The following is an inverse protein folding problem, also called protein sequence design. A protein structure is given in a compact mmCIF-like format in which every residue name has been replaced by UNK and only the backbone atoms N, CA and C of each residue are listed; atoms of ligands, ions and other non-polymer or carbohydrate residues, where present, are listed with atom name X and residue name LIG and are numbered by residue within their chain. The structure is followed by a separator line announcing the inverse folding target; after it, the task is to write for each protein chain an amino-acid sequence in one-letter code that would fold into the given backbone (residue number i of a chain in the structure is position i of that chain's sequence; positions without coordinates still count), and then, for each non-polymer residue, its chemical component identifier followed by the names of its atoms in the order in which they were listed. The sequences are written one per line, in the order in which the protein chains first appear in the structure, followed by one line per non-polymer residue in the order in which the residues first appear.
data_IF_970371629050
#
_entry.id   IF_970371629050
#
_cell.length_a   1.000
_cell.length_b   1.000
_cell.length_c   1.000
_cell.angle_alpha   90.00
_cell.angle_beta   90.00
_cell.angle_gamma   90.00
#
_symmetry.space_group_name_H-M   'P 1'
#
loop_
_entity.id
_entity.type
_entity.pdbx_description
1 polymer ?
#
# COMPACT_ATOMS: atom_id res chain seq x y z
N UNK A 1 -4.98 -26.45 2.10
CA UNK A 1 -5.52 -25.77 0.66
C UNK A 1 -4.00 -24.72 0.04
N UNK A 2 -4.10 -24.76 -1.07
CA UNK A 2 -2.88 -23.96 -1.36
C UNK A 2 -3.04 -22.47 -1.11
N UNK A 3 -2.00 -22.29 -0.27
CA UNK A 3 -1.74 -20.74 0.17
C UNK A 3 -1.08 -20.28 -1.31
N UNK A 4 -1.68 -19.59 -2.25
CA UNK A 4 -1.06 -19.47 -3.37
C UNK A 4 -0.56 -18.21 -3.21
N UNK A 5 0.51 -17.77 -3.29
CA UNK A 5 0.65 -16.20 -3.22
C UNK A 5 0.57 -15.19 -4.58
N UNK A 6 -0.28 -14.39 -4.39
CA UNK A 6 -1.16 -13.41 -5.41
C UNK A 6 0.39 -13.20 -6.51
N UNK A 7 -0.30 -13.29 -7.79
CA UNK A 7 0.76 -12.77 -9.09
C UNK A 7 1.59 -11.38 -8.49
N UNK A 8 2.88 -11.36 -8.50
CA UNK A 8 3.69 -10.20 -8.56
C UNK A 8 3.16 -8.85 -9.18
N UNK A 9 3.42 -7.35 -8.90
CA UNK A 9 2.74 -6.62 -10.00
C UNK A 9 3.59 -6.51 -11.15
N UNK A 10 2.60 -6.44 -12.17
CA UNK A 10 2.90 -5.92 -13.43
C UNK A 10 4.00 -4.55 -13.66
N UNK A 11 3.93 -4.84 -14.77
CA UNK A 11 4.97 -3.43 -15.02
C UNK A 11 3.96 -1.72 -15.03
N UNK A 12 3.22 -2.35 -16.07
CA UNK A 12 1.89 -0.95 -16.21
C UNK A 12 1.38 -1.06 -14.95
N UNK A 13 1.12 -1.96 -13.91
CA UNK A 13 0.40 -1.46 -12.45
C UNK A 13 1.57 -0.75 -11.55
N UNK A 14 2.89 -0.84 -11.97
CA UNK A 14 4.01 0.26 -10.92
C UNK A 14 3.76 1.14 -12.13
N UNK A 15 3.66 1.24 -12.83
CA UNK A 15 3.74 2.38 -13.45
C UNK A 15 2.68 3.53 -13.88
N UNK A 16 1.05 2.85 -13.06
CA UNK A 16 0.01 3.58 -12.70
C UNK A 16 0.11 4.29 -11.22
N UNK A 17 1.06 2.90 -10.74
CA UNK A 17 1.26 3.90 -8.81
C UNK A 17 2.33 4.63 -9.25
N UNK A 18 3.55 4.65 -9.52
CA UNK A 18 4.38 5.77 -9.67
C UNK A 18 3.64 7.25 -10.20
N UNK A 19 2.87 6.82 -11.06
CA UNK A 19 2.33 8.17 -11.65
C UNK A 19 1.37 8.72 -10.54
N UNK A 20 0.62 7.80 -10.42
CA UNK A 20 -0.58 8.45 -8.80
C UNK A 20 0.16 9.08 -7.49
N UNK A 21 1.59 8.18 -7.62
CA UNK A 21 2.45 9.19 -6.64
C UNK A 21 2.65 10.37 -6.46
N UNK A 22 3.11 10.21 -7.88
CA UNK A 22 3.71 11.74 -8.97
C UNK A 22 2.69 12.84 -8.79
N UNK A 23 1.24 12.43 -8.90
CA UNK A 23 0.25 13.46 -8.63
C UNK A 23 0.03 14.03 -7.73
N UNK A 24 0.05 13.04 -6.58
CA UNK A 24 -0.60 13.08 -4.87
C UNK A 24 0.62 13.93 -4.60
N UNK A 25 1.83 14.02 -4.32
CA UNK A 25 3.20 14.09 -3.84
C UNK A 25 3.60 15.64 -4.44
N UNK A 26 3.38 15.62 -5.89
CA UNK A 26 3.97 16.64 -7.17
C UNK A 26 5.19 16.65 -7.28
N UNK A 27 5.99 15.30 -6.32
CA UNK A 27 7.06 14.91 -7.40
C UNK A 27 7.76 13.76 -7.43
N UNK A 28 8.39 12.86 -8.42
CA UNK A 28 8.82 11.77 -8.44
C UNK A 28 8.72 11.16 -7.12
N UNK A 29 8.68 9.64 -6.78
CA UNK A 29 8.37 8.89 -5.62
C UNK A 29 9.36 7.60 -6.28
N UNK A 30 10.32 7.34 -5.62
CA UNK A 30 10.89 6.08 -5.36
C UNK A 30 9.74 4.71 -5.41
N UNK A 31 9.73 3.80 -5.94
CA UNK A 31 9.02 2.98 -5.76
C UNK A 31 9.54 1.94 -5.79
N UNK A 32 9.74 0.40 -4.60
CA UNK A 32 9.86 -0.73 -5.03
C UNK A 32 8.91 -1.64 -4.31
N UNK A 33 9.58 -2.55 -5.23
CA UNK A 33 8.67 -4.32 -4.90
C UNK A 33 9.62 -5.04 -4.22
N UNK A 34 8.71 -5.71 -3.37
CA UNK A 34 8.72 -6.66 -2.65
C UNK A 34 8.45 -7.63 -2.04
N UNK A 35 8.32 -8.47 -1.48
CA UNK A 35 7.40 -9.48 -0.52
C UNK A 35 7.69 -9.36 0.85
N UNK A 36 6.30 -9.43 1.63
CA UNK A 36 5.79 -9.02 2.62
C UNK A 36 4.48 -10.41 2.87
N UNK A 37 5.32 -10.81 4.33
CA UNK A 37 3.97 -11.73 4.83
C UNK A 37 3.05 -10.90 5.89
N UNK A 38 1.75 -11.57 5.33
CA UNK A 38 0.64 -10.03 6.03
C UNK A 38 -0.52 -11.46 6.58
N UNK A 39 -0.85 -10.80 7.82
CA UNK A 39 -2.17 -11.57 8.07
C UNK A 39 -3.44 -11.08 7.44
N UNK A 40 -3.76 -11.82 6.08
CA UNK A 40 -4.80 -11.19 5.65
C UNK A 40 -6.08 -11.26 6.51
N UNK A 41 -6.51 -12.29 7.11
CA UNK A 41 -7.76 -12.70 7.79
C UNK A 41 -7.12 -12.30 9.29
N UNK A 42 -7.91 -11.60 10.32
CA UNK A 42 -7.81 -11.75 11.56
C UNK A 42 -8.21 -12.35 12.62
N UNK A 43 -9.12 -14.19 11.79
CA UNK A 43 -9.54 -14.59 12.40
C UNK A 43 -8.42 -16.03 12.44
N UNK A 44 -7.63 -16.05 11.12
CA UNK A 44 -6.85 -17.24 11.26
C UNK A 44 -5.58 -16.25 10.95
N UNK A 45 -4.59 -17.28 12.33
CA UNK A 45 -3.12 -17.18 12.67
C UNK A 45 -2.17 -17.30 11.25
N UNK A 46 -2.63 -17.82 10.12
CA UNK A 46 -1.51 -17.69 9.66
C UNK A 46 -1.41 -16.29 8.56
N UNK A 47 -0.27 -16.14 8.19
CA UNK A 47 0.59 -15.48 7.47
C UNK A 47 0.54 -15.42 6.22
N UNK A 48 0.02 -15.00 5.04
CA UNK A 48 0.02 -15.15 3.79
C UNK A 48 1.46 -14.26 2.94
N UNK A 49 2.33 -15.10 2.57
CA UNK A 49 3.54 -14.12 1.82
C UNK A 49 2.74 -13.16 0.31
N UNK A 50 2.75 -12.36 0.36
CA UNK A 50 2.31 -11.40 -0.49
C UNK A 50 2.85 -10.37 -1.18
N UNK A 51 3.09 -9.70 -2.83
CA UNK A 51 3.80 -9.05 -2.99
C UNK A 51 3.42 -7.69 -2.51
N UNK A 52 4.49 -7.08 -2.47
CA UNK A 52 4.22 -5.57 -2.12
C UNK A 52 4.78 -4.38 -3.07
N UNK A 53 3.74 -3.50 -2.89
CA UNK A 53 5.17 -1.89 -3.21
C UNK A 53 4.91 -1.29 -2.52
N UNK A 54 6.08 -0.73 -2.06
CA UNK A 54 6.56 -0.06 -0.71
C UNK A 54 7.11 1.45 -1.51
N UNK A 55 6.81 2.45 -0.67
CA UNK A 55 7.47 3.56 -0.80
C UNK A 55 7.94 4.36 0.48
N UNK A 56 8.61 5.44 0.83
CA UNK A 56 8.67 6.92 1.52
C UNK A 56 8.53 7.71 0.99
N UNK A 57 7.53 8.48 1.90
CA UNK A 57 7.38 9.66 1.92
C UNK A 57 7.07 10.80 3.46
N UNK A 58 7.89 12.12 3.15
CA UNK A 58 7.69 13.02 4.32
C UNK A 58 8.10 12.51 5.61
N UNK A 59 8.69 11.39 5.97
CA UNK A 59 9.45 10.21 6.61
C UNK A 59 8.25 9.10 7.04
N UNK A 60 7.29 8.85 6.50
CA UNK A 60 6.22 8.16 6.37
C UNK A 60 6.45 6.73 5.47
N UNK A 61 6.44 5.73 6.26
CA UNK A 61 6.40 4.37 4.86
C UNK A 61 5.24 3.71 4.91
N UNK A 62 5.06 3.50 3.88
CA UNK A 62 3.35 3.28 3.02
C UNK A 62 4.30 2.37 2.09
N UNK A 63 2.96 0.93 2.02
CA UNK A 63 3.02 -0.57 1.20
C UNK A 63 1.59 -0.16 0.77
N UNK A 64 1.56 -1.77 -0.47
CA UNK A 64 0.19 -1.62 -1.55
C UNK A 64 0.89 -3.28 -1.03
N UNK A 65 -0.01 -3.39 -0.39
CA UNK A 65 -0.31 -5.33 -0.51
C UNK A 65 -1.08 -5.79 -1.59
N UNK A 66 -0.65 -6.74 -2.29
CA UNK A 66 -1.50 -7.13 -3.26
C UNK A 66 -2.70 -8.54 -1.94
N UNK A 67 -4.16 -8.11 -2.20
CA UNK A 67 -4.85 -9.01 -1.59
C UNK A 67 -5.16 -10.25 -2.40
N UNK A 68 -5.23 -11.37 -2.12
CA UNK A 68 -6.13 -12.19 -3.20
C UNK A 68 -8.03 -11.47 -2.97
N UNK A 69 -8.46 -12.49 -4.00
CA UNK A 69 -10.03 -12.22 -3.99
C UNK A 69 -10.77 -12.61 -2.86
N UNK A 70 -10.57 -13.67 -2.00
CA UNK A 70 -11.41 -14.71 -1.19
C UNK A 70 -10.73 -13.22 0.27
N UNK A 71 -9.90 -12.90 0.20
CA UNK A 71 -9.67 -12.04 2.15
C UNK A 71 -9.10 -10.84 1.76
N UNK A 72 -10.04 -9.95 2.27
CA UNK A 72 -9.75 -8.27 1.90
C UNK A 72 -11.17 -8.04 2.72
N UNK A 73 -10.54 -8.14 4.39
CA UNK A 73 -10.84 -7.13 5.07
C UNK A 73 -10.15 -6.21 5.51
N UNK A 74 -9.97 -4.80 4.61
CA UNK A 74 -9.03 -3.71 5.05
C UNK A 74 -10.00 -2.77 6.39
N UNK A 75 -9.15 -2.58 7.51
CA UNK A 75 -9.99 -2.13 8.65
C UNK A 75 -8.68 -0.75 8.55
N UNK A 76 -8.08 -0.39 7.41
CA UNK A 76 -6.90 0.62 7.84
C UNK A 76 -6.80 1.20 6.65
N UNK A 77 -7.67 2.01 6.93
CA UNK A 77 -7.87 3.84 5.93
C UNK A 77 -6.59 4.30 5.33
N UNK A 78 -6.41 4.50 4.37
CA UNK A 78 -6.02 5.46 3.46
C UNK A 78 -6.16 7.09 4.04
N UNK A 79 -5.12 7.24 4.66
CA UNK A 79 -5.84 8.48 5.70
C UNK A 79 -5.89 9.52 4.23
N UNK A 80 -6.98 10.59 4.64
CA UNK A 80 -7.55 10.95 3.74
C UNK A 80 -6.71 12.04 2.91
N UNK A 81 -7.72 12.20 1.28
CA UNK A 81 -6.78 13.25 0.36
C UNK A 81 -6.81 14.30 1.37
N UNK A 82 -5.35 14.93 0.82
CA UNK A 82 -4.92 16.44 1.63
C UNK A 82 -6.06 17.31 0.93
N UNK A 83 -7.12 17.30 1.39
CA UNK A 83 -7.72 18.94 1.50
C UNK A 83 -8.42 19.39 2.54
N UNK A 84 -7.32 19.04 3.67
CA UNK A 84 -7.43 19.86 4.83
C UNK A 84 -6.59 20.69 5.05
N UNK A 85 -6.81 21.68 4.65
CA UNK A 85 -5.77 23.03 5.74
C UNK A 85 -5.37 22.83 6.74
N UNK A 86 -3.66 22.89 7.09
CA UNK A 86 -3.60 23.03 8.22
C UNK A 86 -3.66 24.60 8.79
N UNK A 87 -4.69 24.66 9.68
CA UNK A 87 -5.13 25.91 10.15
C UNK A 87 -4.20 25.80 11.33
N UNK A 88 -3.30 26.03 11.02
CA UNK A 88 -2.19 26.48 12.50
C UNK A 88 -3.03 27.33 13.07
N UNK A 89 -3.68 26.54 14.59
CA UNK A 89 -3.85 27.65 15.63
C UNK A 89 -2.94 27.76 16.67
N UNK A 90 -1.87 28.51 16.57
CA UNK A 90 -1.03 29.20 17.37
C UNK A 90 -2.06 29.42 18.77
N UNK A 91 -1.18 29.00 19.82
CA UNK A 91 -1.40 29.63 21.25
C UNK A 91 -0.90 28.41 22.25
#
# INVERSE_FOLDING_TARGET
MSNKRPPDFTKDEVILITATLRERYGRGIEVEQADAEIRLNPAIPELTECPIVYWEADKCHFIIARADKHHCSLPFLLSPLPDLRYRETAL
#
